data_IF_986329539263
#
_entry.id   IF_986329539263
#
_cell.length_a   1.000
_cell.length_b   1.000
_cell.length_c   1.000
_cell.angle_alpha   90.00
_cell.angle_beta   90.00
_cell.angle_gamma   90.00
#
_symmetry.space_group_name_H-M   'P 1'
#
loop_
_entity.id
_entity.type
_entity.pdbx_description
1 polymer ?
#
# COMPACT_ATOMS: atom_id res chain seq x y z
N UNK A 1 12.48 1.03 12.75
CA UNK A 1 11.24 0.84 12.20
C UNK A 1 10.42 1.34 11.77
N UNK A 2 9.90 0.98 10.55
CA UNK A 2 8.87 1.61 9.65
C UNK A 2 7.44 1.50 9.94
N UNK A 3 6.93 2.68 9.67
CA UNK A 3 5.25 2.15 9.87
C UNK A 3 4.82 2.87 8.68
N UNK A 4 4.30 1.99 7.45
CA UNK A 4 3.56 2.20 6.27
C UNK A 4 2.15 1.87 6.15
N UNK A 5 1.38 2.83 5.31
CA UNK A 5 0.32 2.80 5.57
C UNK A 5 -0.19 3.51 4.18
N UNK A 6 -0.99 2.30 3.27
CA UNK A 6 -1.63 2.94 1.80
C UNK A 6 -2.91 2.65 2.03
N UNK A 7 -3.52 2.92 0.56
CA UNK A 7 -4.60 3.50 0.32
C UNK A 7 -4.81 3.63 -0.85
N UNK A 8 -5.87 2.99 -1.59
CA UNK A 8 -6.33 3.56 -3.21
C UNK A 8 -7.64 4.26 -2.98
N UNK A 9 -7.77 5.33 -4.19
CA UNK A 9 -8.81 5.52 -4.92
C UNK A 9 -9.12 5.47 -6.42
N UNK A 10 -10.51 5.16 -6.45
CA UNK A 10 -10.53 4.69 -7.92
C UNK A 10 -12.28 5.19 -8.46
N UNK A 11 -11.68 5.78 -9.75
CA UNK A 11 -12.88 6.39 -10.41
C UNK A 11 -13.62 5.07 -11.61
N UNK A 12 -14.27 4.33 -10.95
CA UNK A 12 -14.71 3.26 -11.29
C UNK A 12 -15.32 3.41 -12.81
N UNK A 13 -15.98 4.40 -13.49
CA UNK A 13 -16.79 4.67 -14.58
C UNK A 13 -15.38 4.97 -16.01
N UNK A 14 -14.20 5.98 -14.99
CA UNK A 14 -13.94 6.40 -15.94
C UNK A 14 -12.12 5.44 -15.96
N UNK A 15 -12.42 3.88 -15.23
CA UNK A 15 -11.15 3.76 -14.71
C UNK A 15 -9.75 4.18 -14.38
N UNK A 16 -10.17 4.95 -13.81
CA UNK A 16 -8.66 6.03 -13.23
C UNK A 16 -8.18 5.53 -11.71
N UNK A 17 -6.84 5.31 -11.15
CA UNK A 17 -7.04 5.41 -9.78
C UNK A 17 -5.98 6.09 -9.21
N UNK A 18 -5.40 6.30 -8.39
CA UNK A 18 -4.47 6.59 -7.14
C UNK A 18 -4.85 5.74 -6.53
N UNK A 19 -3.11 6.72 -5.44
CA UNK A 19 -2.55 5.36 -4.52
C UNK A 19 -1.79 6.62 -3.52
N UNK A 20 -2.03 6.26 -2.08
CA UNK A 20 -1.23 7.19 -1.09
C UNK A 20 -1.16 6.25 -0.23
N UNK A 21 0.51 7.01 -0.08
CA UNK A 21 1.43 6.12 0.81
C UNK A 21 1.60 6.84 2.01
N UNK A 22 1.93 6.87 3.19
CA UNK A 22 2.54 7.23 4.42
C UNK A 22 3.49 6.26 5.23
N UNK A 23 4.74 7.16 5.05
CA UNK A 23 5.59 6.51 5.77
C UNK A 23 5.69 7.28 7.43
N UNK A 24 6.09 6.54 7.93
CA UNK A 24 6.26 7.01 9.87
C UNK A 24 7.60 6.54 10.41
N UNK A 25 8.86 7.32 10.07
CA UNK A 25 10.04 6.67 10.73
C UNK A 25 10.69 7.88 11.45
N UNK A 26 11.35 7.73 12.59
CA UNK A 26 11.50 8.94 13.82
C UNK A 26 11.17 9.73 13.78
N UNK A 27 9.72 9.94 13.75
CA UNK A 27 8.47 11.05 14.56
C UNK A 27 8.59 11.72 12.97
N UNK A 28 9.01 11.15 11.88
CA UNK A 28 9.22 12.04 10.37
C UNK A 28 7.84 11.34 9.93
N UNK A 29 6.74 12.32 8.96
CA UNK A 29 6.35 11.32 7.78
C UNK A 29 6.59 11.74 6.42
N UNK A 30 6.72 10.61 5.51
CA UNK A 30 6.62 10.70 4.43
C UNK A 30 5.32 10.86 3.89
N UNK A 31 4.55 11.68 3.18
CA UNK A 31 3.85 11.80 2.02
C UNK A 31 3.77 11.23 1.05
N UNK A 32 3.47 10.46 -0.22
CA UNK A 32 3.31 9.91 -1.33
C UNK A 32 1.83 10.05 -2.13
N UNK A 33 1.97 10.86 -3.11
CA UNK A 33 0.89 10.52 -4.08
C UNK A 33 1.28 9.66 -5.60
N UNK A 34 0.50 8.69 -5.83
CA UNK A 34 0.95 8.01 -6.56
C UNK A 34 -0.22 7.96 -7.98
N UNK A 35 -0.19 8.18 -9.31
CA UNK A 35 -0.74 7.72 -9.90
C UNK A 35 -0.78 6.13 -10.39
N UNK A 36 -1.57 5.23 -10.36
CA UNK A 36 -1.65 3.70 -10.47
C UNK A 36 -2.29 3.65 -11.88
N UNK A 37 -2.23 2.54 -12.36
CA UNK A 37 -2.29 2.05 -13.72
C UNK A 37 -3.41 1.09 -13.17
N UNK A 38 -3.88 0.33 -12.36
CA UNK A 38 -5.35 -0.07 -12.27
C UNK A 38 -6.41 0.51 -12.72
N UNK A 39 -7.44 0.03 -12.99
CA UNK A 39 -8.67 0.56 -13.00
C UNK A 39 -9.69 0.21 -12.77
N UNK A 40 -9.71 -0.74 -11.72
CA UNK A 40 -10.55 -1.23 -10.80
C UNK A 40 -10.07 -1.19 -8.79
N UNK A 41 -11.23 -0.95 -7.84
CA UNK A 41 -10.46 -1.19 -6.92
C UNK A 41 -9.40 -1.92 -6.16
N UNK A 42 -9.30 -3.27 -6.20
CA UNK A 42 -9.19 -4.15 -5.76
C UNK A 42 -7.54 -4.46 -6.78
N UNK A 43 -7.36 -4.28 -8.10
CA UNK A 43 -6.35 -4.18 -8.56
C UNK A 43 -5.63 -2.75 -7.97
N UNK A 44 -5.85 -1.50 -7.83
CA UNK A 44 -5.15 -0.72 -6.92
C UNK A 44 -5.06 -0.79 -5.78
N UNK A 45 -5.95 -1.33 -4.89
CA UNK A 45 -4.99 -1.76 -3.54
C UNK A 45 -3.85 -2.66 -3.48
N UNK A 46 -3.93 -3.58 -4.37
CA UNK A 46 -2.86 -4.28 -4.47
C UNK A 46 -1.36 -3.75 -5.27
N UNK A 47 -1.77 -2.56 -6.23
CA UNK A 47 -0.63 -1.94 -6.84
C UNK A 47 -0.41 -0.70 -5.38
N UNK A 48 -0.96 -0.33 -5.16
CA UNK A 48 -0.40 0.69 -3.91
C UNK A 48 0.21 0.17 -3.05
N UNK A 49 -0.32 -1.07 -2.40
CA UNK A 49 0.51 -1.87 -1.31
C UNK A 49 1.86 -1.87 -2.08
N UNK A 50 2.14 -2.54 -3.36
CA UNK A 50 3.36 -2.80 -4.17
C UNK A 50 4.04 -1.72 -3.86
N UNK A 51 3.50 -0.43 -4.57
CA UNK A 51 4.09 1.14 -4.17
C UNK A 51 4.76 1.31 -3.04
N UNK A 52 3.95 1.37 -2.13
CA UNK A 52 4.29 1.67 -0.71
C UNK A 52 5.60 0.78 -0.31
N UNK A 53 5.39 -0.26 -0.48
CA UNK A 53 6.54 -1.44 0.02
C UNK A 53 7.78 -0.90 -0.94
N UNK A 54 7.73 -0.72 -2.48
CA UNK A 54 8.34 -0.29 -3.25
C UNK A 54 9.88 0.88 -2.74
N UNK A 55 8.69 2.26 -2.11
CA UNK A 55 9.25 2.82 -1.73
C UNK A 55 10.30 3.09 -0.11
N UNK A 56 9.53 2.26 0.41
CA UNK A 56 9.93 1.96 1.92
C UNK A 56 11.27 1.08 1.78
N UNK A 57 11.33 -0.11 0.53
CA UNK A 57 13.23 -0.24 0.26
C UNK A 57 14.08 0.51 -0.39
N UNK A 58 13.52 1.65 -1.14
CA UNK A 58 14.42 2.53 -1.53
C UNK A 58 15.13 3.54 0.27
N UNK A 59 13.94 3.31 1.21
CA UNK A 59 15.00 4.30 2.42
C UNK A 59 15.02 3.61 3.77
N UNK A 60 14.58 2.49 3.31
CA UNK A 60 15.14 1.59 4.95
C UNK A 60 16.36 0.60 4.66
N UNK A 61 16.70 0.52 6.01
CA UNK A 61 18.48 -0.63 5.58
C UNK A 61 17.75 -2.07 5.94
N UNK A 62 18.78 -2.98 5.40
CA UNK A 62 17.90 -4.60 5.09
C UNK A 62 17.17 -5.06 6.57
N UNK A 63 17.99 -4.71 7.67
CA UNK A 63 17.41 -5.19 8.71
C UNK A 63 16.49 -4.48 9.65
N UNK A 64 15.70 -3.88 9.25
CA UNK A 64 14.65 -2.71 9.26
C UNK A 64 13.51 -3.83 9.65
N UNK A 65 12.40 -3.96 10.81
CA UNK A 65 11.25 -4.02 10.72
C UNK A 65 10.13 -3.09 10.03
N UNK A 66 9.32 -3.57 9.61
CA UNK A 66 8.14 -2.76 8.58
C UNK A 66 6.85 -3.22 9.31
N UNK A 67 6.01 -2.03 10.18
CA UNK A 67 4.65 -2.29 10.58
C UNK A 67 3.37 -1.95 9.29
N UNK A 68 3.22 -2.84 8.65
CA UNK A 68 2.41 -2.57 7.25
C UNK A 68 0.87 -2.10 7.88
N UNK A 69 -0.01 -1.10 7.60
CA UNK A 69 -1.74 -1.31 7.75
C UNK A 69 -2.17 -1.00 6.59
N UNK A 70 -3.25 -1.44 6.41
CA UNK A 70 -4.22 -1.79 5.16
C UNK A 70 -5.74 -1.59 5.68
N UNK A 71 -6.23 -0.94 4.83
CA UNK A 71 -7.60 -1.25 5.33
C UNK A 71 -8.44 -1.73 4.46
N UNK A 72 -7.96 -2.25 3.41
CA UNK A 72 -8.12 -3.40 2.29
C UNK A 72 -7.76 -4.73 2.73
N UNK A 73 -9.24 -5.32 2.93
CA UNK A 73 -9.11 -6.99 3.98
C UNK A 73 -8.48 -7.66 2.90
N UNK A 74 -8.76 -7.87 1.42
CA UNK A 74 -8.28 -8.59 0.02
C UNK A 74 -6.83 -8.53 0.54
N UNK A 75 -6.24 -7.62 0.63
CA UNK A 75 -4.62 -7.21 0.77
C UNK A 75 -4.32 -8.10 1.74
N UNK A 76 -4.78 -7.83 3.01
CA UNK A 76 -4.19 -8.22 3.80
C UNK A 76 -4.70 -9.67 4.11
N UNK A 77 -5.45 -10.44 3.72
CA UNK A 77 -5.80 -11.65 3.77
C UNK A 77 -5.06 -12.74 2.59
N UNK A 78 -4.40 -11.70 1.67
CA UNK A 78 -4.02 -12.43 0.77
C UNK A 78 -2.15 -12.42 0.97
N UNK A 79 -1.65 -11.22 1.92
CA UNK A 79 -0.37 -11.53 2.59
C UNK A 79 -0.65 -12.39 3.46
N UNK A 80 -1.39 -12.64 4.34
CA UNK A 80 -1.00 -13.85 5.30
C UNK A 80 -1.21 -14.88 5.01
N UNK A 81 -2.20 -15.32 4.23
CA UNK A 81 -2.24 -16.97 3.51
C UNK A 81 -1.00 -16.77 2.32
N UNK A 82 -0.50 -15.96 1.64
CA UNK A 82 0.30 -15.72 1.22
C UNK A 82 -0.10 -16.14 -0.01
N UNK A 83 -0.87 -16.26 -0.56
CA UNK A 83 -2.07 -16.65 -1.79
C UNK A 83 -2.83 -15.78 -1.97
N UNK A 84 -3.74 -15.19 -3.88
CA UNK A 84 -4.70 -14.75 -3.79
C UNK A 84 -5.12 -15.20 -5.42
N UNK A 85 -6.41 -15.53 -5.34
CA UNK A 85 -6.83 -16.40 -6.11
C UNK A 85 -6.47 -15.66 -7.75
N UNK A 86 -6.85 -14.17 -7.70
CA UNK A 86 -6.87 -13.72 -9.00
C UNK A 86 -5.66 -12.34 -9.44
N UNK A 87 -5.21 -12.64 -8.04
CA UNK A 87 -3.86 -11.20 -8.11
C UNK A 87 -2.61 -11.74 -7.38
N UNK A 88 -2.23 -13.87 -7.95
CA UNK A 88 -1.05 -13.73 -7.12
C UNK A 88 0.08 -13.25 -7.99
N UNK A 89 0.48 -12.95 -9.15
CA UNK A 89 1.18 -12.33 -9.47
C UNK A 89 1.59 -10.99 -8.63
N UNK A 90 0.61 -9.92 -8.66
CA UNK A 90 0.69 -9.06 -7.87
C UNK A 90 1.23 -8.94 -6.48
N UNK A 91 0.58 -10.15 -5.69
CA UNK A 91 1.36 -10.62 -4.63
C UNK A 91 2.53 -11.25 -4.41
N UNK A 92 2.76 -11.76 -5.05
CA UNK A 92 4.28 -12.41 -5.21
C UNK A 92 5.19 -11.71 -5.09
N UNK A 93 4.98 -10.01 -5.85
CA UNK A 93 6.29 -9.27 -6.13
C UNK A 93 6.06 -8.43 -4.69
N UNK A 94 4.70 -8.11 -3.92
CA UNK A 94 4.78 -8.01 -2.85
C UNK A 94 5.36 -7.99 -1.92
N UNK A 95 5.43 -9.63 -1.81
CA UNK A 95 5.76 -10.77 -0.70
C UNK A 95 7.28 -10.92 -0.94
N UNK A 96 7.52 -10.65 -2.26
CA UNK A 96 8.90 -10.57 -2.65
C UNK A 96 9.78 -9.11 -2.19
N UNK A 97 9.09 -8.16 -1.36
CA UNK A 97 9.52 -7.47 -0.92
C UNK A 97 9.89 -7.20 0.26
N UNK A 98 9.06 -7.69 0.74
CA UNK A 98 8.29 -8.32 2.15
C UNK A 98 9.61 -9.16 2.81
N UNK A 99 9.60 -9.95 2.33
CA UNK A 99 10.91 -10.71 2.81
C UNK A 99 11.98 -10.28 2.52
N UNK A 100 12.81 -9.28 1.75
CA UNK A 100 13.71 -8.92 2.12
C UNK A 100 13.94 -8.09 3.52
N UNK A 101 13.14 -7.42 3.95
CA UNK A 101 12.91 -7.13 5.66
C UNK A 101 13.50 -7.90 6.10
N UNK A 102 13.73 -7.68 7.53
CA UNK A 102 13.90 -8.26 8.71
C UNK A 102 12.72 -9.02 9.21
N UNK A 103 11.42 -8.56 9.19
CA UNK A 103 10.24 -8.66 9.72
C UNK A 103 9.43 -7.36 9.29
N UNK A 104 8.48 -8.10 8.77
CA UNK A 104 7.22 -7.25 8.25
C UNK A 104 5.89 -7.71 8.76
N UNK A 105 5.11 -6.98 9.40
CA UNK A 105 4.08 -7.21 10.23
C UNK A 105 3.04 -6.27 10.23
N UNK A 106 1.77 -7.44 9.25
CA UNK A 106 0.83 -6.52 8.75
C UNK A 106 -0.61 -6.55 9.25
N UNK A 107 -1.06 -5.55 9.29
CA UNK A 107 -2.03 -5.39 10.19
C UNK A 107 -3.58 -4.91 9.43
N UNK A 108 -4.89 -5.32 9.58
CA UNK A 108 -5.33 -4.57 9.10
C UNK A 108 -6.23 -3.75 9.75
N UNK A 109 -6.76 -2.62 9.46
CA UNK A 109 -7.06 -1.74 10.12
C UNK A 109 -8.41 -1.08 9.70
N UNK A 110 -9.49 -0.27 10.96
CA UNK A 110 -10.51 0.33 9.56
C UNK A 110 -9.98 1.39 9.14
N UNK A 111 -11.09 1.59 8.05
CA UNK A 111 -10.61 2.90 7.16
C UNK A 111 -10.69 4.55 7.60
N UNK A 112 -11.20 4.16 8.99
CA UNK A 112 -11.40 5.42 9.98
C UNK A 112 -10.05 5.74 10.01
N UNK A 113 -8.89 4.29 10.71
CA UNK A 113 -7.87 4.41 11.16
C UNK A 113 -6.75 4.46 10.09
N UNK A 114 -7.08 4.47 8.83
CA UNK A 114 -6.30 5.06 7.46
C UNK A 114 -6.18 6.43 6.99
N UNK A 115 -6.58 7.24 7.92
CA UNK A 115 -7.46 8.54 7.13
C UNK A 115 -6.06 8.89 6.46
N UNK A 116 -4.59 8.81 7.02
CA UNK A 116 -3.62 9.48 6.20
C UNK A 116 -3.52 9.08 5.29
N UNK A 117 -3.53 8.15 4.91
CA UNK A 117 -3.21 7.31 3.28
C UNK A 117 -4.31 7.44 2.87
N UNK A 118 -5.64 7.31 3.20
CA UNK A 118 -7.24 7.78 2.77
C UNK A 118 -7.17 9.28 1.91
N UNK A 119 -6.61 9.70 2.88
CA UNK A 119 -6.77 11.38 1.76
C UNK A 119 -5.49 11.65 1.16
N UNK A 120 -4.59 11.20 0.98
CA UNK A 120 -3.67 11.65 0.16
C UNK A 120 -3.92 10.66 -1.49
N UNK A 121 -4.51 9.05 -1.07
CA UNK A 121 -4.98 8.55 -2.68
C UNK A 121 -6.07 9.97 -2.86
N UNK A 122 -7.16 10.25 -2.15
CA UNK A 122 -8.12 11.12 -2.80
C UNK A 122 -8.02 11.83 -3.42
N UNK A 123 -6.69 12.82 -2.67
CA UNK A 123 -6.51 14.43 -3.50
C UNK A 123 -5.00 13.44 -4.62
N UNK A 124 -4.82 12.36 -5.04
CA UNK A 124 -3.99 12.52 -5.72
C UNK A 124 -4.94 11.69 -6.90
N UNK A 125 -6.45 11.62 -6.63
CA UNK A 125 -7.03 10.82 -7.37
C UNK A 125 -7.69 12.50 -8.67
N UNK A 126 -7.63 13.74 -7.41
CA UNK A 126 -8.30 14.64 -7.82
C UNK A 126 -6.99 15.30 -8.47
N UNK A 127 -5.75 15.17 -8.20
CA UNK A 127 -4.52 15.92 -8.61
C UNK A 127 -3.99 15.57 -9.69
N UNK A 128 -4.37 14.18 -10.19
CA UNK A 128 -3.71 13.78 -11.32
C UNK A 128 -4.75 13.26 -12.48
N UNK A 129 -6.23 13.23 -12.32
CA UNK A 129 -7.61 13.54 -13.44
C UNK A 129 -7.98 14.44 -13.13
#
# INVERSE_FOLDING_TARGET
MFKLYTDAATMNKLGYSSGGILIIHNKRQIQIKVKLKANNNHDAEFEACLMGFKKVKEIAEKNETIIYYTDSKIVYDSLEKRYAKHYQLQLNKILSLQDSFSLVINNWISDKKNEGAHNLAQQALHSFY
#
